data_IF_475709451554
#
_entry.id   IF_475709451554
#
_cell.length_a   1.000
_cell.length_b   1.000
_cell.length_c   1.000
_cell.angle_alpha   90.00
_cell.angle_beta   90.00
_cell.angle_gamma   90.00
#
_symmetry.space_group_name_H-M   'P 1'
#
loop_
_entity.id
_entity.type
_entity.pdbx_description
1 polymer ?
#
# COMPACT_ATOMS: atom_id res chain seq x y z
N UNK A 1 -2.98 -7.92 -12.59
CA UNK A 1 -3.18 -6.86 -14.13
C UNK A 1 -2.54 -8.00 -15.32
N UNK A 2 -2.41 -9.26 -15.42
CA UNK A 2 -2.29 -10.09 -16.43
C UNK A 2 -3.56 -10.21 -17.08
N UNK A 3 -4.49 -10.75 -16.15
CA UNK A 3 -5.56 -11.06 -16.77
C UNK A 3 -6.49 -10.25 -17.34
N UNK A 4 -6.43 -8.84 -16.33
CA UNK A 4 -8.06 -7.22 -16.75
C UNK A 4 -6.94 -7.05 -18.19
N UNK A 5 -5.58 -6.56 -18.07
CA UNK A 5 -5.19 -5.59 -18.92
C UNK A 5 -4.63 -5.88 -19.82
N UNK A 6 -3.69 -7.42 -19.97
CA UNK A 6 -3.14 -7.99 -20.77
C UNK A 6 -3.45 -8.77 -21.54
N UNK A 7 -4.88 -9.41 -21.41
CA UNK A 7 -5.20 -10.43 -21.95
C UNK A 7 -4.92 -12.33 -21.79
N UNK A 8 -3.80 -12.26 -20.60
CA UNK A 8 -3.37 -13.22 -20.01
C UNK A 8 -2.15 -13.64 -20.55
N UNK A 9 -1.13 -12.69 -21.24
CA UNK A 9 -0.57 -12.66 -22.28
C UNK A 9 0.95 -12.23 -21.42
N UNK A 10 0.67 -11.47 -20.69
CA UNK A 10 1.97 -10.88 -19.55
C UNK A 10 2.71 -12.37 -19.01
N UNK A 11 3.91 -12.42 -18.90
CA UNK A 11 4.46 -13.47 -18.27
C UNK A 11 5.54 -13.20 -17.27
N UNK A 12 5.68 -13.76 -16.08
CA UNK A 12 6.66 -13.20 -15.07
C UNK A 12 8.27 -14.14 -15.88
N UNK A 13 9.29 -13.16 -15.39
CA UNK A 13 10.46 -13.79 -15.68
C UNK A 13 10.92 -14.85 -15.09
N UNK A 14 12.10 -15.59 -14.60
CA UNK A 14 12.48 -16.34 -13.69
C UNK A 14 12.93 -15.69 -12.38
N UNK A 15 13.47 -14.75 -12.29
CA UNK A 15 13.81 -14.11 -11.75
C UNK A 15 12.63 -13.76 -10.86
N UNK A 16 11.65 -13.48 -10.80
CA UNK A 16 9.99 -13.12 -10.49
C UNK A 16 9.80 -14.33 -9.43
N UNK A 17 9.83 -15.24 -10.13
CA UNK A 17 9.43 -16.64 -9.32
C UNK A 17 10.21 -16.90 -8.10
N UNK A 18 10.94 -17.25 -8.37
CA UNK A 18 12.21 -17.53 -6.91
C UNK A 18 12.60 -16.27 -5.78
N UNK A 19 11.94 -15.29 -5.48
CA UNK A 19 12.00 -14.39 -4.39
C UNK A 19 11.44 -15.36 -3.20
N UNK A 20 12.12 -15.20 -2.12
CA UNK A 20 11.27 -15.68 -0.71
C UNK A 20 10.51 -14.38 -0.52
N UNK A 21 9.43 -14.69 0.66
CA UNK A 21 8.73 -13.82 1.25
C UNK A 21 9.09 -12.85 2.23
N UNK A 22 8.83 -11.78 1.47
CA UNK A 22 9.42 -10.76 2.30
C UNK A 22 9.72 -10.31 3.66
N UNK A 23 8.83 -11.17 3.91
CA UNK A 23 8.84 -11.08 5.76
C UNK A 23 9.00 -12.61 6.33
N UNK A 24 9.74 -13.04 7.29
CA UNK A 24 9.80 -14.18 8.33
C UNK A 24 8.62 -14.32 9.01
N UNK A 25 7.95 -15.79 9.12
CA UNK A 25 6.81 -16.13 9.85
C UNK A 25 7.37 -15.90 11.14
N UNK A 26 6.15 -15.11 11.98
CA UNK A 26 6.62 -14.67 13.62
C UNK A 26 7.03 -13.04 13.54
N UNK A 27 7.29 -12.50 12.43
CA UNK A 27 7.50 -11.25 12.48
C UNK A 27 5.97 -10.64 13.04
N UNK A 28 5.85 -9.52 13.62
CA UNK A 28 4.56 -8.86 14.48
C UNK A 28 3.52 -8.20 13.01
N UNK A 29 3.21 -8.91 11.66
CA UNK A 29 2.31 -8.87 11.04
C UNK A 29 1.43 -9.92 11.27
N UNK A 30 0.18 -9.83 11.06
CA UNK A 30 -1.02 -11.02 10.73
C UNK A 30 -0.33 -12.21 9.49
N UNK A 31 -0.37 -12.74 9.66
CA UNK A 31 -0.21 -13.58 8.79
C UNK A 31 -0.85 -13.22 7.22
N UNK A 32 -1.79 -12.66 7.30
CA UNK A 32 -2.79 -12.31 5.58
C UNK A 32 -1.75 -11.20 5.23
N UNK A 33 -1.37 -10.52 6.19
CA UNK A 33 -0.47 -9.11 5.62
C UNK A 33 0.74 -10.11 5.38
N UNK A 34 1.98 -11.00 5.53
CA UNK A 34 2.89 -11.62 5.52
C UNK A 34 3.24 -11.59 3.93
N UNK A 35 2.21 -11.69 3.49
CA UNK A 35 1.89 -12.34 1.81
C UNK A 35 2.23 -11.40 1.07
N UNK A 36 2.85 -11.97 -0.28
CA UNK A 36 3.11 -10.52 -1.11
C UNK A 36 2.03 -9.60 -1.81
N UNK A 37 0.72 -9.52 -1.61
CA UNK A 37 -0.15 -8.98 -2.33
C UNK A 37 -1.45 -9.75 -0.90
N UNK A 38 -1.48 -8.61 -0.12
CA UNK A 38 -2.98 -8.60 0.73
C UNK A 38 -4.00 -7.78 -0.02
N UNK A 39 -5.31 -8.17 0.19
CA UNK A 39 -6.66 -7.10 -0.21
C UNK A 39 -6.91 -7.02 1.47
N UNK A 40 -7.76 -6.05 2.33
CA UNK A 40 -8.01 -5.72 3.65
C UNK A 40 -8.75 -5.00 3.50
N UNK A 41 -9.90 -5.81 4.12
CA UNK A 41 -11.66 -5.20 3.75
C UNK A 41 -11.38 -4.40 5.20
N UNK A 42 -11.92 -3.26 5.42
CA UNK A 42 -11.57 -1.85 6.57
C UNK A 42 -12.91 -1.74 7.01
N UNK A 43 -13.74 -2.95 7.53
CA UNK A 43 -15.09 -2.29 8.09
C UNK A 43 -15.93 -1.69 8.77
N UNK A 44 -15.07 -0.60 9.02
CA UNK A 44 -15.53 0.26 10.07
C UNK A 44 -15.58 2.09 8.84
N UNK A 45 -14.97 2.03 7.84
CA UNK A 45 -14.65 3.30 7.33
C UNK A 45 -15.60 3.94 6.60
N UNK A 46 -15.62 4.61 6.86
CA UNK A 46 -16.98 6.30 5.92
C UNK A 46 -15.81 6.94 5.54
N UNK A 47 -16.75 7.01 4.20
CA UNK A 47 -15.85 8.53 2.76
C UNK A 47 -16.30 9.75 3.87
N UNK A 48 -15.53 10.40 4.01
CA UNK A 48 -15.20 12.23 4.08
C UNK A 48 -15.44 12.78 2.51
N UNK A 49 -16.34 13.66 2.59
CA UNK A 49 -16.02 14.30 0.84
C UNK A 49 -15.94 15.47 1.46
N UNK A 50 -14.89 16.43 0.95
CA UNK A 50 -14.22 17.38 0.68
C UNK A 50 -15.34 18.24 -0.72
N UNK A 51 -15.28 20.06 0.17
CA UNK A 51 -15.79 20.71 -0.85
C UNK A 51 -15.28 20.43 -2.26
N UNK A 52 -14.07 20.34 -2.64
CA UNK A 52 -13.41 20.43 -3.80
C UNK A 52 -13.79 19.02 -4.38
N UNK A 53 -14.63 17.93 -3.89
CA UNK A 53 -15.02 16.73 -4.44
C UNK A 53 -13.79 15.84 -4.31
N UNK A 54 -12.54 15.91 -3.63
CA UNK A 54 -11.67 14.88 -2.72
C UNK A 54 -12.30 14.16 -1.44
N UNK A 55 -11.94 12.72 -1.66
CA UNK A 55 -12.54 11.80 -0.37
C UNK A 55 -11.23 11.23 0.10
N UNK A 56 -11.69 11.12 1.69
CA UNK A 56 -10.58 10.43 2.48
C UNK A 56 -11.40 9.68 3.28
N UNK A 57 -11.01 8.80 3.67
CA UNK A 57 -11.17 7.31 4.80
C UNK A 57 -10.40 7.53 6.14
N UNK A 58 -10.74 7.58 7.58
CA UNK A 58 -10.38 7.78 8.93
C UNK A 58 -9.86 6.80 8.83
N UNK A 59 -10.85 5.51 8.60
CA UNK A 59 -10.42 4.38 9.15
C UNK A 59 -9.25 3.53 8.39
N UNK A 60 -9.33 3.53 6.85
CA UNK A 60 -7.90 3.34 6.15
C UNK A 60 -6.56 4.43 6.30
N UNK A 61 -7.01 5.35 6.49
CA UNK A 61 -5.70 6.15 6.85
C UNK A 61 -4.76 5.92 8.31
N UNK A 62 -5.76 5.39 9.19
CA UNK A 62 -4.91 4.84 10.59
C UNK A 62 -4.06 4.01 10.17
N UNK A 63 -5.03 2.40 9.48
CA UNK A 63 -4.22 1.05 9.61
C UNK A 63 -3.27 1.61 8.32
N UNK A 64 -3.41 2.19 7.57
CA UNK A 64 -2.26 2.52 6.28
C UNK A 64 -1.07 3.18 7.32
N UNK A 65 -1.19 4.24 8.22
CA UNK A 65 0.13 4.95 8.94
C UNK A 65 0.68 3.74 9.72
N UNK A 66 -0.19 2.58 10.51
CA UNK A 66 -0.13 1.88 11.42
C UNK A 66 1.00 0.44 10.64
N UNK A 67 1.20 0.52 9.32
CA UNK A 67 1.56 -0.95 8.45
C UNK A 67 3.14 -0.18 8.54
N UNK A 68 3.12 1.37 7.68
CA UNK A 68 4.09 1.91 7.24
C UNK A 68 5.14 1.94 8.36
N UNK A 69 4.61 2.44 9.63
CA UNK A 69 5.37 2.21 10.80
C UNK A 69 5.83 0.83 11.18
N UNK A 70 4.99 -0.23 11.32
CA UNK A 70 5.51 -1.59 11.21
C UNK A 70 6.34 -1.89 10.44
N UNK A 71 6.41 -1.23 9.26
CA UNK A 71 7.37 -2.02 8.19
C UNK A 71 8.42 -1.63 8.53
N UNK A 72 8.42 -0.28 8.69
CA UNK A 72 9.63 0.49 8.90
C UNK A 72 10.69 -0.10 9.79
N UNK A 73 10.01 -0.53 10.95
CA UNK A 73 10.48 -1.10 12.03
C UNK A 73 10.88 -2.47 11.85
N UNK A 74 10.31 -3.41 11.23
CA UNK A 74 10.92 -4.88 10.81
C UNK A 74 11.99 -4.66 10.07
N UNK A 75 11.77 -3.45 9.22
CA UNK A 75 13.09 -3.55 8.04
C UNK A 75 14.19 -3.28 8.89
N UNK A 76 14.24 -2.79 9.80
CA UNK A 76 15.36 -1.84 10.29
C UNK A 76 15.80 -0.65 9.12
N UNK A 77 14.47 -0.14 8.65
CA UNK A 77 14.65 1.03 7.33
C UNK A 77 14.40 2.27 7.89
N UNK A 78 15.99 2.48 8.35
CA UNK A 78 16.47 3.83 8.71
C UNK A 78 16.22 5.08 7.39
N UNK A 79 15.98 4.24 6.35
CA UNK A 79 15.56 5.19 5.21
C UNK A 79 14.19 5.58 4.95
N UNK A 80 13.77 6.84 4.56
CA UNK A 80 13.05 7.26 3.92
C UNK A 80 12.61 6.89 2.05
N UNK A 81 12.36 5.44 1.97
CA UNK A 81 12.05 4.84 0.98
C UNK A 81 11.78 3.88 0.46
N UNK A 82 11.45 2.79 1.86
CA UNK A 82 11.35 1.50 1.20
C UNK A 82 9.90 1.13 1.55
N UNK A 83 8.74 2.44 1.78
CA UNK A 83 7.56 1.73 1.88
C UNK A 83 7.05 3.42 1.29
N UNK A 84 6.18 3.02 0.00
CA UNK A 84 5.41 4.12 -0.94
C UNK A 84 3.56 3.98 -0.46
N UNK A 85 3.21 4.63 -0.35
CA UNK A 85 1.81 5.03 -0.22
C UNK A 85 0.98 5.82 -1.23
N UNK A 86 0.28 5.10 -2.09
CA UNK A 86 -0.17 5.80 -3.19
C UNK A 86 -1.99 5.97 -3.35
N UNK A 87 -2.74 6.51 -3.10
CA UNK A 87 -4.15 6.68 -2.97
C UNK A 87 -4.38 7.41 -4.41
N UNK A 88 -5.84 7.43 -4.94
CA UNK A 88 -6.30 8.24 -6.04
C UNK A 88 -6.77 9.67 -5.35
N UNK A 89 -6.85 9.98 -4.14
CA UNK A 89 -7.73 11.18 -3.90
C UNK A 89 -6.14 11.90 -3.25
N UNK A 90 -6.51 13.15 -3.09
CA UNK A 90 -5.67 14.50 -2.54
C UNK A 90 -5.59 14.90 -0.95
N UNK A 91 -7.56 14.59 -0.62
CA UNK A 91 -7.88 14.72 0.75
C UNK A 91 -7.07 13.64 1.69
N UNK A 92 -7.44 12.48 0.76
CA UNK A 92 -6.62 10.92 1.82
C UNK A 92 -5.01 10.96 1.49
N UNK A 93 -4.50 11.37 0.83
CA UNK A 93 -2.77 11.85 0.75
C UNK A 93 -2.56 12.86 1.87
N UNK A 94 -3.28 13.82 1.87
CA UNK A 94 -2.95 14.70 3.08
C UNK A 94 -3.23 14.38 4.70
N UNK A 95 -4.89 13.62 4.24
CA UNK A 95 -4.85 12.75 5.47
C UNK A 95 -3.83 11.74 6.18
N UNK A 96 -3.34 10.92 5.39
CA UNK A 96 -2.23 9.82 5.43
C UNK A 96 -0.92 10.50 6.27
N UNK A 97 -0.77 11.64 5.29
CA UNK A 97 0.91 11.76 5.71
C UNK A 97 1.94 11.12 5.15
N UNK A 98 3.05 11.01 5.90
CA UNK A 98 4.32 10.38 5.34
C UNK A 98 4.29 9.94 4.25
N UNK A 99 4.62 11.00 3.43
CA UNK A 99 4.89 11.19 1.89
C UNK A 99 3.99 10.01 1.10
N UNK A 100 2.91 9.99 1.75
CA UNK A 100 1.81 9.54 0.78
C UNK A 100 1.13 10.65 -0.53
N UNK A 101 1.13 9.89 -1.53
CA UNK A 101 0.69 10.61 -3.40
C UNK A 101 0.01 10.05 -3.75
N UNK A 102 -0.58 11.05 -4.63
CA UNK A 102 -1.68 10.73 -5.59
C UNK A 102 -0.98 9.65 -6.79
N UNK A 103 -2.11 8.84 -6.87
CA UNK A 103 -1.51 7.72 -8.18
C UNK A 103 -0.98 8.19 -9.49
N UNK A 104 -1.55 10.03 -9.72
CA UNK A 104 -1.69 10.40 -10.88
C UNK A 104 0.55 11.14 -11.00
N UNK A 105 0.42 11.04 -9.74
CA UNK A 105 2.04 12.13 -9.38
C UNK A 105 3.12 11.01 -8.69
N UNK A 106 2.39 9.47 -8.97
CA UNK A 106 3.53 8.34 -9.30
C UNK A 106 4.02 7.98 -10.49
N UNK A 107 2.71 8.62 -11.89
CA UNK A 107 3.34 8.14 -12.80
C UNK A 107 4.00 9.11 -13.57
N UNK A 108 5.54 8.72 -14.38
CA UNK A 108 6.59 8.96 -14.54
C UNK A 108 7.85 9.47 -13.56
N UNK A 109 7.79 9.14 -12.44
CA UNK A 109 8.65 9.31 -11.19
C UNK A 109 9.72 7.83 -11.81
#
# INVERSE_FOLDING_TARGET
PRQLFYGGQLRDAACVKGRPPPFRPGASLPLALARRYAIVDVARGSEKFETSGSVSNEAEAELVQRLASTLAQLHGLTCPGGVAIITPYAAQARLIGNGARTVDSWQGG
#
